data_IF_350075715947
#
_entry.id   IF_350075715947
#
_cell.length_a   1.000
_cell.length_b   1.000
_cell.length_c   1.000
_cell.angle_alpha   90.00
_cell.angle_beta   90.00
_cell.angle_gamma   90.00
#
_symmetry.space_group_name_H-M   'P 1'
#
loop_
_entity.id
_entity.type
_entity.pdbx_description
1 polymer ?
#
# COMPACT_ATOMS: atom_id res chain seq x y z
N UNK A 1 21.55 -27.91 7.93
CA UNK A 1 21.34 -26.83 8.63
C UNK A 1 22.42 -25.69 8.67
N UNK A 2 22.58 -25.69 7.46
CA UNK A 2 23.44 -24.23 6.95
C UNK A 2 23.39 -23.74 5.48
N UNK A 3 21.80 -23.02 5.32
CA UNK A 3 21.81 -21.84 4.45
C UNK A 3 20.72 -20.93 4.69
N UNK A 4 21.02 -20.56 6.02
CA UNK A 4 20.19 -19.06 6.01
C UNK A 4 20.22 -17.90 5.77
N UNK A 5 21.91 -17.87 5.92
CA UNK A 5 22.89 -16.89 6.21
C UNK A 5 23.47 -16.41 4.70
N UNK A 6 23.17 -17.09 3.66
CA UNK A 6 23.69 -16.61 2.05
C UNK A 6 21.99 -15.98 1.19
N UNK A 7 21.04 -16.39 2.34
CA UNK A 7 19.63 -15.87 1.50
C UNK A 7 19.54 -14.43 1.98
N UNK A 8 19.46 -14.64 3.56
CA UNK A 8 19.54 -13.23 3.94
C UNK A 8 19.99 -12.26 3.70
N UNK A 9 21.78 -12.24 3.28
CA UNK A 9 22.53 -11.24 2.49
C UNK A 9 22.09 -10.85 0.88
N UNK A 10 21.99 -12.18 0.71
CA UNK A 10 21.25 -11.73 -0.94
C UNK A 10 20.01 -10.96 -0.77
N UNK A 11 19.23 -11.06 -0.06
CA UNK A 11 17.61 -10.27 0.15
C UNK A 11 18.26 -9.07 0.11
N UNK A 12 18.75 -8.75 1.61
CA UNK A 12 19.25 -7.27 1.55
C UNK A 12 20.13 -6.49 0.68
N UNK A 13 20.97 -7.32 0.08
CA UNK A 13 21.55 -6.87 -0.98
C UNK A 13 20.46 -5.65 -2.20
N UNK A 14 19.73 -7.28 -2.82
CA UNK A 14 18.43 -6.99 -3.83
C UNK A 14 17.97 -5.60 -3.28
N UNK A 15 17.60 -5.39 -2.22
CA UNK A 15 16.77 -4.97 -1.30
C UNK A 15 16.89 -3.16 -1.51
N UNK A 16 18.48 -3.06 -0.99
CA UNK A 16 19.10 -2.05 -0.91
C UNK A 16 19.70 -1.79 -2.03
N UNK A 17 21.06 -2.30 -2.81
CA UNK A 17 21.91 -1.80 -3.47
C UNK A 17 21.25 -1.78 -4.81
N UNK A 18 20.53 -2.80 -5.21
CA UNK A 18 19.51 -2.66 -6.38
C UNK A 18 18.53 -1.61 -6.88
N UNK A 19 17.74 -1.62 -5.58
CA UNK A 19 16.67 -0.81 -5.77
C UNK A 19 16.83 0.70 -5.79
N UNK A 20 18.05 0.62 -4.94
CA UNK A 20 18.71 2.11 -5.31
C UNK A 20 19.62 2.74 -6.87
N UNK A 21 20.12 1.89 -7.47
CA UNK A 21 20.66 2.10 -8.37
C UNK A 21 19.50 2.05 -9.69
N UNK A 22 18.49 1.18 -9.65
CA UNK A 22 17.27 0.94 -10.64
C UNK A 22 16.28 3.01 -10.31
N UNK A 23 16.50 3.02 -9.22
CA UNK A 23 15.63 4.87 -8.83
C UNK A 23 15.94 5.23 -9.94
N UNK A 24 17.00 6.00 -10.21
CA UNK A 24 17.50 6.99 -11.68
C UNK A 24 17.11 6.21 -12.66
N UNK A 25 16.43 5.35 -13.25
CA UNK A 25 15.87 5.02 -14.48
C UNK A 25 14.40 4.75 -14.39
N UNK A 26 13.78 5.55 -12.94
CA UNK A 26 12.09 5.65 -12.88
C UNK A 26 11.57 7.19 -12.91
N UNK A 27 11.91 7.64 -14.38
CA UNK A 27 10.85 9.04 -14.49
C UNK A 27 9.50 9.08 -14.93
N UNK A 28 9.18 8.17 -14.70
CA UNK A 28 7.27 7.35 -14.67
C UNK A 28 6.92 8.28 -13.31
N UNK A 29 7.97 8.03 -12.60
CA UNK A 29 7.69 8.48 -10.58
C UNK A 29 7.43 9.86 -10.42
N UNK A 30 8.26 10.19 -10.64
CA UNK A 30 8.30 11.84 -10.95
C UNK A 30 7.12 12.63 -11.70
N UNK A 31 6.85 12.29 -12.58
CA UNK A 31 5.34 12.14 -13.47
C UNK A 31 4.10 12.24 -12.56
N UNK A 32 4.15 10.81 -11.98
CA UNK A 32 3.14 10.56 -11.21
C UNK A 32 2.58 11.82 -9.79
N UNK A 33 4.09 11.50 -9.29
CA UNK A 33 3.87 13.28 -8.24
C UNK A 33 3.74 14.43 -8.54
N UNK A 34 4.15 14.81 -9.76
CA UNK A 34 3.58 16.45 -10.62
C UNK A 34 2.33 16.29 -10.71
N UNK A 35 1.53 15.16 -10.99
CA UNK A 35 0.39 14.85 -11.33
C UNK A 35 -0.56 15.19 -10.15
N UNK A 36 -0.04 14.38 -8.76
CA UNK A 36 -0.34 14.57 -7.52
C UNK A 36 -0.56 16.12 -6.85
N UNK A 37 0.42 16.66 -7.47
CA UNK A 37 0.63 17.69 -6.89
C UNK A 37 -0.66 18.81 -7.54
N UNK A 38 -1.02 18.97 -8.79
CA UNK A 38 -1.55 19.44 -9.69
C UNK A 38 -2.93 19.59 -8.70
N UNK A 39 -2.98 17.80 -8.56
CA UNK A 39 -4.64 17.03 -8.01
C UNK A 39 -4.47 18.17 -6.83
N UNK A 40 -3.34 17.98 -6.20
CA UNK A 40 -4.04 18.67 -4.50
C UNK A 40 -4.07 20.32 -4.64
N UNK A 41 -3.75 21.13 -5.83
CA UNK A 41 -3.87 22.41 -5.86
C UNK A 41 -5.59 21.92 -6.32
N UNK A 42 -6.08 21.42 -7.32
CA UNK A 42 -7.35 21.70 -7.63
C UNK A 42 -8.75 21.69 -6.42
N UNK A 43 -7.31 20.61 -5.69
CA UNK A 43 -8.70 20.56 -4.57
C UNK A 43 -8.79 21.27 -3.53
N UNK A 44 -7.54 21.54 -3.19
CA UNK A 44 -7.39 23.14 -2.31
C UNK A 44 -8.38 24.27 -2.64
N UNK A 45 -7.81 24.52 -4.09
CA UNK A 45 -9.18 25.82 -4.66
C UNK A 45 -10.62 25.17 -4.72
N UNK A 46 -11.24 24.23 -4.48
CA UNK A 46 -12.13 23.92 -4.15
C UNK A 46 -12.78 23.45 -2.99
N UNK A 47 -11.68 22.84 -2.15
CA UNK A 47 -12.37 22.42 -0.89
C UNK A 47 -11.54 23.36 0.27
N UNK A 48 -12.03 24.21 0.93
CA UNK A 48 -11.54 25.06 2.23
C UNK A 48 -11.85 24.11 3.12
N UNK A 49 -10.57 23.34 3.63
CA UNK A 49 -10.32 22.97 4.96
C UNK A 49 -10.49 23.77 6.23
N UNK A 50 -10.97 24.02 6.75
CA UNK A 50 -11.35 24.49 8.27
C UNK A 50 -10.14 24.44 9.19
N UNK A 51 -9.32 24.88 9.75
CA UNK A 51 -7.82 24.34 10.16
C UNK A 51 -8.12 24.77 11.94
N UNK A 52 -9.37 25.36 12.14
CA UNK A 52 -9.53 25.91 13.89
C UNK A 52 -9.97 24.79 14.63
N UNK A 53 -10.25 23.52 13.84
CA UNK A 53 -10.81 22.72 14.90
C UNK A 53 -9.66 21.66 15.58
N UNK A 54 -8.40 21.60 15.00
CA UNK A 54 -7.42 20.76 15.38
C UNK A 54 -6.60 21.30 16.44
N UNK A 55 -6.99 21.03 17.48
CA UNK A 55 -6.28 21.32 18.90
C UNK A 55 -5.63 20.22 19.66
N UNK A 56 -4.49 20.36 18.91
CA UNK A 56 -3.53 19.00 19.75
C UNK A 56 -3.41 18.72 20.50
N UNK A 57 -3.76 20.09 21.91
CA UNK A 57 -3.67 19.31 23.28
C UNK A 57 -5.48 18.47 23.75
N UNK A 58 -6.61 18.54 22.89
CA UNK A 58 -7.16 16.74 22.88
C UNK A 58 -6.74 15.95 22.22
N UNK A 59 -5.79 15.38 21.83
CA UNK A 59 -5.53 14.49 21.72
C UNK A 59 -5.10 13.75 22.81
N UNK A 60 -4.40 14.47 23.35
CA UNK A 60 -3.44 13.62 25.12
C UNK A 60 -4.61 12.58 26.26
N UNK A 61 -6.00 13.36 25.47
CA UNK A 61 -7.04 12.46 26.31
C UNK A 61 -7.68 11.04 25.96
N UNK A 62 -7.09 9.54 25.30
CA UNK A 62 -8.10 8.83 25.56
C UNK A 62 -9.11 8.60 26.41
N UNK A 63 -10.19 9.45 26.71
CA UNK A 63 -11.11 9.26 27.44
C UNK A 63 -11.76 8.42 27.07
N UNK A 64 -12.78 8.14 28.47
CA UNK A 64 -14.01 7.21 28.01
C UNK A 64 -14.82 7.71 27.34
N UNK A 65 -15.29 9.10 27.05
CA UNK A 65 -16.41 9.91 25.58
C UNK A 65 -15.39 9.34 24.61
N UNK A 66 -14.33 9.24 24.16
CA UNK A 66 -13.45 8.32 23.01
C UNK A 66 -14.06 6.79 23.09
N UNK A 67 -14.11 6.07 23.74
CA UNK A 67 -14.39 4.70 23.95
C UNK A 67 -15.97 4.74 23.89
N UNK A 68 -16.69 5.71 24.19
CA UNK A 68 -17.64 5.21 23.98
C UNK A 68 -18.68 5.53 22.56
N UNK A 69 -17.99 6.94 22.17
CA UNK A 69 -17.90 7.27 20.71
C UNK A 69 -17.52 6.10 19.66
N UNK A 70 -16.69 5.42 20.21
CA UNK A 70 -15.72 4.45 19.27
C UNK A 70 -16.93 3.09 19.36
N UNK A 71 -17.26 2.22 20.34
CA UNK A 71 -18.29 1.09 20.38
C UNK A 71 -19.38 1.71 20.26
N UNK A 72 -20.11 2.54 20.99
CA UNK A 72 -21.88 2.62 20.72
C UNK A 72 -22.29 3.49 19.43
N UNK A 73 -21.58 4.25 19.01
CA UNK A 73 -22.10 5.27 17.98
C UNK A 73 -21.61 4.95 16.93
N UNK A 74 -19.94 4.21 16.57
CA UNK A 74 -19.36 4.46 14.99
C UNK A 74 -19.91 3.22 14.44
N UNK A 75 -20.77 2.02 15.25
CA UNK A 75 -21.05 0.80 14.55
C UNK A 75 -22.67 1.48 13.40
N UNK A 76 -23.25 2.07 14.22
CA UNK A 76 -24.66 3.20 13.86
C UNK A 76 -24.02 3.58 12.42
N UNK A 77 -23.00 4.76 12.64
CA UNK A 77 -22.88 5.94 11.04
C UNK A 77 -22.24 4.87 10.26
N UNK A 78 -21.12 3.45 10.30
CA UNK A 78 -20.77 2.65 9.53
C UNK A 78 -22.15 1.80 8.84
N UNK A 79 -23.17 1.48 9.96
CA UNK A 79 -24.60 0.65 8.88
C UNK A 79 -24.89 2.46 8.08
N UNK A 80 -25.19 3.50 8.48
CA UNK A 80 -25.53 4.78 7.47
C UNK A 80 -24.73 4.82 6.16
N UNK A 81 -23.55 4.81 6.54
CA UNK A 81 -22.49 4.54 5.41
C UNK A 81 -22.43 3.67 4.01
N UNK A 82 -23.01 2.05 4.72
CA UNK A 82 -22.76 0.99 4.08
C UNK A 82 -24.23 1.06 3.44
N UNK A 83 -25.09 1.81 4.17
CA UNK A 83 -26.56 1.79 2.90
C UNK A 83 -26.94 3.17 2.16
N UNK A 84 -25.58 4.04 2.32
CA UNK A 84 -25.92 4.87 1.18
C UNK A 84 -24.79 4.58 0.07
N UNK A 85 -25.82 5.00 -1.15
CA UNK A 85 -25.35 4.67 -2.58
C UNK A 85 -24.42 5.63 -2.60
N UNK A 86 -24.11 6.64 -2.18
CA UNK A 86 -23.07 8.02 -2.36
C UNK A 86 -21.74 7.37 -1.62
N UNK A 87 -21.73 6.59 -0.86
CA UNK A 87 -20.79 6.09 -0.57
C UNK A 87 -19.43 4.78 -0.93
N UNK A 88 -20.84 4.18 -2.35
CA UNK A 88 -20.27 3.44 -3.30
C UNK A 88 -19.70 4.04 -4.88
N UNK A 89 -19.83 5.09 -4.88
CA UNK A 89 -20.00 5.69 -6.09
C UNK A 89 -18.46 6.67 -5.32
N UNK A 90 -17.76 6.90 -4.59
CA UNK A 90 -16.75 7.50 -3.72
C UNK A 90 -15.64 5.95 -3.69
N UNK A 91 -16.28 5.05 -3.29
CA UNK A 91 -15.91 4.00 -3.23
C UNK A 91 -15.04 3.14 -4.57
N UNK A 92 -16.10 3.70 -5.84
CA UNK A 92 -15.65 3.21 -7.26
C UNK A 92 -14.59 4.03 -7.46
N UNK A 93 -15.08 5.27 -7.31
CA UNK A 93 -14.10 6.48 -7.92
C UNK A 93 -12.62 6.04 -7.26
N UNK A 94 -12.24 6.40 -5.75
CA UNK A 94 -11.01 5.88 -5.26
C UNK A 94 -10.80 4.58 -5.64
N UNK A 95 -11.33 3.77 -6.26
CA UNK A 95 -10.74 2.41 -6.59
C UNK A 95 -10.43 2.19 -7.75
N UNK A 96 -10.94 3.34 -9.51
CA UNK A 96 -10.68 3.66 -10.51
C UNK A 96 -9.12 4.44 -10.19
N UNK A 97 -9.35 5.61 -9.21
CA UNK A 97 -8.15 6.21 -9.06
C UNK A 97 -6.80 5.95 -8.36
N UNK A 98 -6.82 4.12 -7.71
CA UNK A 98 -6.30 3.34 -7.37
C UNK A 98 -5.44 2.82 -8.41
N UNK A 99 -6.51 2.44 -9.38
CA UNK A 99 -5.94 1.35 -10.47
C UNK A 99 -4.94 2.59 -11.50
N UNK A 100 -4.97 4.02 -11.54
CA UNK A 100 -4.38 4.25 -12.11
C UNK A 100 -3.03 4.78 -11.48
N UNK A 101 -3.03 5.14 -9.87
CA UNK A 101 -1.87 5.20 -9.41
C UNK A 101 -1.06 4.29 -9.01
N UNK A 102 -1.66 3.15 -9.17
CA UNK A 102 -1.11 1.56 -8.58
C UNK A 102 -0.96 0.85 -9.78
N UNK A 103 -1.73 0.49 -10.92
CA UNK A 103 -1.74 0.20 -11.74
C UNK A 103 -0.46 0.36 -13.01
N UNK A 104 -0.51 1.60 -12.89
CA UNK A 104 -0.25 2.35 -14.06
C UNK A 104 1.78 2.50 -14.05
N UNK A 105 2.29 2.65 -12.52
CA UNK A 105 3.53 2.59 -12.13
C UNK A 105 4.41 0.87 -12.39
N UNK A 106 3.37 -0.12 -11.72
CA UNK A 106 3.40 -1.26 -11.72
C UNK A 106 3.39 -2.14 -13.35
N UNK A 107 3.09 -1.43 -14.22
CA UNK A 107 2.79 -1.70 -15.49
C UNK A 107 4.24 -1.25 -16.34
N UNK A 108 4.38 -0.13 -15.99
CA UNK A 108 5.62 0.95 -16.69
C UNK A 108 6.78 -0.17 -16.23
N UNK A 109 7.35 -0.51 -14.72
CA UNK A 109 8.10 -0.62 -14.04
C UNK A 109 8.47 -2.02 -14.96
N UNK A 110 7.71 -2.51 -15.47
CA UNK A 110 7.53 -4.27 -16.01
C UNK A 110 7.83 -3.83 -17.08
N UNK A 111 7.70 -3.18 -18.16
CA UNK A 111 8.21 -3.10 -19.47
C UNK A 111 9.39 -2.32 -19.33
N UNK A 112 9.95 -1.08 -18.50
CA UNK A 112 11.40 -1.45 -18.60
C UNK A 112 11.90 -2.52 -18.27
N UNK A 113 11.86 -3.49 -17.20
CA UNK A 113 12.49 -4.65 -17.16
C UNK A 113 12.66 -5.35 -18.53
N UNK A 114 11.41 -5.70 -19.01
CA UNK A 114 11.49 -6.30 -20.05
C UNK A 114 12.35 -5.92 -21.42
N UNK A 115 12.78 -4.81 -21.07
CA UNK A 115 12.83 -3.55 -22.55
C UNK A 115 12.44 -3.20 -23.38
N UNK A 116 10.69 -3.47 -23.03
CA UNK A 116 9.36 -2.89 -24.15
C UNK A 116 9.37 -1.86 -23.96
N UNK A 117 9.93 -0.69 -23.57
CA UNK A 117 10.07 0.70 -23.33
C UNK A 117 10.41 1.25 -24.46
N UNK A 118 9.33 1.49 -25.23
CA UNK A 118 9.69 2.80 -26.60
C UNK A 118 9.72 4.03 -25.83
N UNK A 119 9.89 5.03 -26.71
CA UNK A 119 9.50 6.59 -26.44
C UNK A 119 8.54 7.28 -25.72
N UNK A 120 7.14 6.50 -25.86
CA UNK A 120 6.27 7.10 -25.30
C UNK A 120 5.48 6.03 -24.33
N UNK A 121 6.55 5.28 -23.85
CA UNK A 121 6.44 4.13 -23.15
C UNK A 121 5.51 4.69 -21.59
N UNK A 122 5.26 5.51 -21.29
CA UNK A 122 4.60 6.11 -20.14
C UNK A 122 3.21 5.91 -20.85
N UNK A 123 2.87 6.69 -22.23
CA UNK A 123 1.13 6.47 -22.22
C UNK A 123 0.75 5.32 -22.49
N UNK A 124 1.71 4.20 -23.18
CA UNK A 124 1.55 2.82 -23.97
C UNK A 124 1.47 1.93 -22.59
N UNK A 125 1.75 2.30 -21.48
CA UNK A 125 1.53 1.34 -20.43
C UNK A 125 0.11 1.58 -19.55
N UNK A 126 0.28 2.64 -19.87
CA UNK A 126 -1.50 2.66 -19.37
C UNK A 126 -2.42 2.61 -20.13
N UNK A 127 -2.32 2.72 -21.84
CA UNK A 127 -3.58 1.89 -22.66
C UNK A 127 -3.09 0.54 -22.89
N UNK A 128 -2.03 0.21 -21.88
CA UNK A 128 -2.20 -1.48 -22.14
C UNK A 128 -2.72 -2.29 -21.38
N UNK A 129 -3.68 -1.69 -20.26
CA UNK A 129 -4.22 -2.09 -19.43
C UNK A 129 -5.35 -2.65 -19.96
N UNK A 130 -5.51 -4.13 -19.66
CA UNK A 130 -6.30 -4.98 -19.82
C UNK A 130 -7.99 -4.71 -19.16
N UNK A 131 -8.98 -5.05 -19.69
CA UNK A 131 -9.88 -5.00 -18.47
C UNK A 131 -10.01 -6.19 -17.81
N UNK A 132 -9.62 -7.15 -18.20
CA UNK A 132 -9.21 -8.62 -17.07
C UNK A 132 -8.37 -8.42 -16.07
N UNK A 133 -7.39 -7.23 -16.27
CA UNK A 133 -6.57 -7.01 -15.11
C UNK A 133 -6.95 -5.97 -13.82
N UNK A 134 -8.12 -5.40 -14.29
CA UNK A 134 -8.93 -4.36 -13.46
C UNK A 134 -9.65 -5.60 -12.94
N UNK A 135 -10.68 -6.67 -13.37
CA UNK A 135 -11.61 -7.48 -13.02
C UNK A 135 -10.86 -8.12 -11.92
N UNK A 136 -9.86 -8.87 -12.40
CA UNK A 136 -8.92 -9.15 -11.78
C UNK A 136 -8.30 -8.39 -10.38
N UNK A 137 -7.63 -7.15 -10.21
CA UNK A 137 -7.37 -6.32 -9.25
C UNK A 137 -8.66 -6.09 -8.11
N UNK A 138 -10.25 -5.91 -8.97
CA UNK A 138 -11.21 -6.11 -8.04
C UNK A 138 -11.27 -6.82 -7.32
N UNK A 139 -11.00 -7.90 -7.75
CA UNK A 139 -11.71 -9.33 -7.41
C UNK A 139 -10.31 -9.70 -5.80
N UNK A 140 -9.42 -9.29 -5.89
CA UNK A 140 -8.09 -9.24 -5.06
C UNK A 140 -8.25 -8.06 -4.24
N UNK A 141 -8.47 -6.81 -4.18
CA UNK A 141 -9.02 -5.73 -3.73
C UNK A 141 -10.47 -6.25 -2.33
N UNK A 142 -11.03 -6.97 -3.27
CA UNK A 142 -12.26 -7.01 -2.34
C UNK A 142 -12.16 -8.08 -1.41
N UNK A 143 -11.08 -8.59 -1.70
CA UNK A 143 -10.70 -10.06 -0.88
C UNK A 143 -10.51 -9.73 0.30
N UNK A 144 -9.14 -9.22 0.08
CA UNK A 144 -8.31 -8.05 1.55
C UNK A 144 -9.57 -7.40 2.44
N UNK A 145 -10.26 -6.25 1.54
CA UNK A 145 -10.83 -5.52 2.33
C UNK A 145 -12.24 -6.39 3.04
N UNK A 146 -12.89 -7.49 1.98
CA UNK A 146 -13.54 -8.22 3.29
C UNK A 146 -12.73 -8.98 4.59
N UNK A 147 -11.66 -9.53 4.13
CA UNK A 147 -11.26 -10.34 4.83
C UNK A 147 -10.71 -9.62 6.53
N UNK A 148 -9.87 -8.44 5.95
CA UNK A 148 -9.81 -7.09 7.06
C UNK A 148 -11.46 -6.58 7.50
N UNK A 149 -12.26 -6.86 6.88
CA UNK A 149 -13.80 -6.37 8.01
C UNK A 149 -14.19 -7.62 8.48
N UNK A 150 -14.21 -8.50 8.33
CA UNK A 150 -14.05 -9.88 9.32
C UNK A 150 -13.33 -9.54 10.56
N UNK A 151 -12.04 -9.33 9.90
CA UNK A 151 -10.66 -9.09 11.17
C UNK A 151 -11.10 -8.08 12.14
N UNK A 152 -11.80 -7.13 11.43
CA UNK A 152 -12.06 -5.81 12.41
C UNK A 152 -12.94 -6.01 13.18
N UNK A 153 -14.05 -6.72 12.46
CA UNK A 153 -15.46 -6.90 13.52
C UNK A 153 -15.02 -8.13 14.54
N UNK A 154 -13.99 -8.92 14.62
CA UNK A 154 -13.76 -9.55 15.18
C UNK A 154 -12.83 -8.90 16.78
N UNK A 155 -12.34 -8.34 16.18
CA UNK A 155 -11.41 -7.49 16.52
C UNK A 155 -12.27 -6.33 17.43
N UNK A 156 -13.52 -5.77 17.33
CA UNK A 156 -14.41 -4.76 17.67
C UNK A 156 -15.06 -5.43 18.03
N UNK A 157 -15.38 -6.50 18.33
CA UNK A 157 -16.08 -7.40 19.25
C UNK A 157 -15.80 -8.21 20.55
N UNK A 158 -14.53 -8.68 20.43
CA UNK A 158 -13.66 -8.69 21.46
C UNK A 158 -13.67 -7.63 22.90
N UNK A 159 -12.60 -6.59 22.03
CA UNK A 159 -12.43 -4.95 22.59
C UNK A 159 -13.73 -4.42 23.33
N UNK A 160 -14.82 -4.52 22.30
CA UNK A 160 -16.52 -4.25 23.08
C UNK A 160 -17.05 -4.75 23.58
N UNK A 161 -17.03 -6.30 24.04
CA UNK A 161 -16.93 -7.16 25.38
C UNK A 161 -16.54 -6.91 26.44
N UNK A 162 -14.72 -6.84 26.03
CA UNK A 162 -14.02 -6.36 27.31
C UNK A 162 -14.24 -5.08 27.52
N UNK A 163 -14.94 -3.75 26.96
CA UNK A 163 -15.06 -2.81 27.23
C UNK A 163 -16.22 -2.37 28.22
N UNK A 164 -17.31 -3.15 27.63
CA UNK A 164 -18.90 -3.73 28.66
C UNK A 164 -18.60 -3.85 29.90
N UNK A 165 -17.38 -5.06 30.00
CA UNK A 165 -17.12 -5.43 31.55
C UNK A 165 -16.03 -4.58 32.28
N UNK A 166 -15.65 -3.80 31.67
CA UNK A 166 -14.46 -3.05 32.00
C UNK A 166 -14.67 -1.72 31.25
N UNK A 167 -15.26 -0.53 31.83
CA UNK A 167 -14.95 0.71 30.79
C UNK A 167 -13.52 1.22 31.17
N UNK A 168 -12.17 1.06 30.50
CA UNK A 168 -11.66 1.31 30.24
C UNK A 168 -10.84 1.68 28.91
N UNK A 169 -9.67 2.81 28.55
CA UNK A 169 -9.58 3.37 27.45
C UNK A 169 -8.36 2.27 26.58
N UNK A 170 -8.04 1.50 27.35
CA UNK A 170 -7.54 0.45 26.93
C UNK A 170 -7.82 -0.66 26.00
N UNK A 171 -9.39 -0.89 26.09
CA UNK A 171 -9.84 -1.54 25.11
C UNK A 171 -9.65 -0.76 23.50
N UNK A 172 -9.76 0.74 23.70
CA UNK A 172 -9.40 1.35 22.50
C UNK A 172 -8.13 0.71 21.72
N UNK A 173 -6.84 1.51 22.67
CA UNK A 173 -5.58 0.92 22.10
C UNK A 173 -5.64 -0.59 21.67
N UNK A 174 -6.30 -1.68 22.12
CA UNK A 174 -6.24 -2.64 21.81
C UNK A 174 -7.00 -3.06 20.55
N UNK A 175 -8.28 -2.64 20.43
CA UNK A 175 -8.92 -2.47 18.87
C UNK A 175 -7.66 -1.82 17.53
N UNK A 176 -7.05 -0.88 18.45
CA UNK A 176 -6.08 -0.40 17.22
C UNK A 176 -5.22 -1.09 17.15
N UNK A 177 -4.30 -2.04 17.75
CA UNK A 177 -3.42 -3.20 18.02
C UNK A 177 -3.87 -4.03 17.19
N UNK A 178 -4.97 -4.51 17.15
CA UNK A 178 -5.83 -5.86 16.44
C UNK A 178 -6.10 -5.29 15.37
N UNK A 179 -6.69 -3.97 14.45
CA UNK A 179 -6.55 -3.51 13.36
C UNK A 179 -4.88 -3.92 12.50
N UNK A 180 -4.45 -2.78 13.57
CA UNK A 180 -3.00 -2.67 13.14
C UNK A 180 -1.94 -3.85 12.58
N UNK A 181 -2.25 -5.13 13.30
CA UNK A 181 -1.88 -6.59 12.90
C UNK A 181 -2.13 -6.71 11.78
N UNK A 182 -3.33 -6.25 10.92
CA UNK A 182 -3.96 -6.94 9.76
C UNK A 182 -3.29 -5.95 8.76
N UNK A 183 -2.80 -4.99 8.65
CA UNK A 183 -2.23 -3.71 7.86
C UNK A 183 -0.76 -4.27 6.92
N UNK A 184 -0.09 -4.91 7.83
CA UNK A 184 0.97 -5.30 6.36
C UNK A 184 0.38 -6.65 6.10
N UNK A 185 0.03 -7.39 6.55
CA UNK A 185 -1.46 -8.33 5.40
C UNK A 185 -2.10 -7.71 3.81
N UNK A 186 -2.75 -6.47 4.78
CA UNK A 186 -3.80 -5.18 3.84
C UNK A 186 -2.75 -4.86 2.77
N UNK A 187 -1.61 -4.44 2.91
CA UNK A 187 -1.03 -3.96 2.16
C UNK A 187 -0.08 -4.51 1.22
N UNK A 188 0.83 -5.86 1.84
CA UNK A 188 1.27 -6.91 1.09
C UNK A 188 -0.38 -7.78 -0.26
N UNK A 189 -1.46 -7.80 -0.14
CA UNK A 189 -2.31 -7.96 -0.74
C UNK A 189 -2.71 -7.32 -1.79
N UNK A 190 -2.65 -5.47 -1.54
CA UNK A 190 -2.61 -4.75 -2.46
C UNK A 190 -1.34 -4.72 -3.06
N UNK A 191 -0.29 -4.72 -3.10
CA UNK A 191 0.81 -5.00 -4.07
C UNK A 191 1.35 -5.60 -4.40
N UNK A 192 0.90 -6.95 -3.95
CA UNK A 192 0.49 -8.18 -4.58
C UNK A 192 -0.61 -8.12 -6.17
N UNK A 193 -1.62 -8.03 -5.49
CA UNK A 193 -2.53 -7.92 -6.67
C UNK A 193 -2.33 -7.40 -7.51
N UNK A 194 -1.68 -6.10 -7.67
CA UNK A 194 -1.00 -5.78 -8.89
C UNK A 194 0.10 -6.30 -9.81
N UNK A 195 1.02 -6.54 -9.23
CA UNK A 195 1.75 -7.80 -9.51
C UNK A 195 1.41 -8.63 -10.08
N UNK A 196 0.69 -9.36 -9.77
CA UNK A 196 0.04 -10.63 -10.49
C UNK A 196 -0.91 -10.14 -11.54
N UNK A 197 -1.55 -9.31 -11.35
CA UNK A 197 -2.41 -8.41 -12.83
C UNK A 197 -2.15 -8.26 -14.02
N UNK A 198 -0.33 -7.50 -13.50
CA UNK A 198 0.12 -7.24 -14.74
C UNK A 198 0.94 -8.34 -14.98
N UNK A 199 1.32 -10.00 -14.27
CA UNK A 199 1.96 -11.15 -14.84
C UNK A 199 1.01 -11.91 -16.45
N UNK A 200 2.28 -11.75 -17.14
CA UNK A 200 1.83 -12.27 -18.66
C UNK A 200 1.66 -13.34 -18.92
N UNK A 201 2.03 -14.22 -18.15
CA UNK A 201 1.94 -16.05 -17.97
C UNK A 201 0.47 -16.45 -16.85
N UNK A 202 0.03 -17.55 -17.10
CA UNK A 202 -0.86 -18.15 -16.18
C UNK A 202 -2.41 -17.37 -16.03
N UNK A 203 -3.55 -18.51 -15.85
CA UNK A 203 -4.96 -18.11 -16.51
C UNK A 203 -5.31 -17.21 -15.11
N UNK A 204 -6.63 -16.66 -14.98
CA UNK A 204 -7.50 -16.27 -13.65
C UNK A 204 -7.33 -17.24 -12.67
N UNK A 205 -7.76 -18.20 -12.82
CA UNK A 205 -7.42 -19.34 -11.37
C UNK A 205 -6.47 -19.12 -10.81
N UNK A 206 -4.90 -19.39 -11.73
CA UNK A 206 -3.59 -20.07 -11.76
C UNK A 206 -2.82 -18.30 -10.43
N UNK A 207 -3.51 -17.40 -11.20
CA UNK A 207 -2.92 -16.17 -10.66
C UNK A 207 -3.89 -16.12 -8.94
N UNK A 208 -5.20 -16.62 -8.83
CA UNK A 208 -6.34 -16.55 -7.75
C UNK A 208 -5.16 -17.58 -7.03
N UNK A 209 -5.36 -18.57 -7.44
CA UNK A 209 -4.82 -19.72 -6.40
C UNK A 209 -3.03 -19.45 -5.64
N UNK A 210 -1.91 -18.91 -6.53
CA UNK A 210 -1.28 -17.82 -6.31
C UNK A 210 -1.30 -16.94 -5.28
N UNK A 211 -2.13 -15.85 -5.48
CA UNK A 211 -2.84 -14.68 -4.48
C UNK A 211 -2.95 -14.96 -2.98
N UNK A 212 -4.07 -16.15 -3.04
CA UNK A 212 -4.66 -17.08 -2.07
C UNK A 212 -3.35 -17.79 -1.06
N UNK A 213 -2.22 -18.03 -1.71
CA UNK A 213 -1.21 -18.31 -1.07
C UNK A 213 -0.24 -17.40 0.07
N UNK A 214 -0.95 -16.16 -0.17
CA UNK A 214 0.07 -15.16 1.06
C UNK A 214 -1.34 -15.52 2.46
N UNK A 215 -1.98 -16.14 2.21
CA UNK A 215 -2.97 -16.77 3.69
C UNK A 215 -2.78 -17.74 3.85
N UNK A 216 -2.46 -18.42 3.01
CA UNK A 216 -2.55 -20.04 3.13
C UNK A 216 -1.19 -20.62 3.49
N UNK A 217 -0.01 -20.16 3.22
CA UNK A 217 0.97 -20.46 3.34
C UNK A 217 2.04 -19.62 4.33
N UNK A 218 2.56 -20.14 5.22
CA UNK A 218 3.40 -19.42 6.12
C UNK A 218 4.41 -18.69 5.41
N UNK A 219 5.43 -19.32 4.50
CA UNK A 219 6.58 -19.17 4.09
C UNK A 219 6.40 -17.97 3.47
N UNK A 220 5.16 -17.56 2.57
CA UNK A 220 4.79 -16.31 2.01
C UNK A 220 4.53 -15.58 3.12
N UNK A 221 2.97 -15.81 4.09
CA UNK A 221 3.10 -14.61 4.88
C UNK A 221 3.61 -14.09 6.22
N UNK A 222 4.55 -15.11 6.53
CA UNK A 222 5.48 -14.63 7.72
C UNK A 222 6.17 -13.71 7.24
N UNK A 223 7.24 -13.87 6.10
CA UNK A 223 8.33 -13.09 5.57
C UNK A 223 7.46 -11.53 4.93
N UNK A 224 5.97 -11.75 4.28
CA UNK A 224 5.32 -10.66 3.74
C UNK A 224 4.84 -9.56 5.12
N UNK A 225 4.38 -10.31 6.02
CA UNK A 225 4.30 -9.52 7.15
C UNK A 225 5.26 -8.55 7.72
N UNK A 226 6.56 -9.36 8.09
CA UNK A 226 7.52 -8.15 8.65
C UNK A 226 8.12 -7.50 7.65
N UNK A 227 8.14 -8.09 6.49
CA UNK A 227 8.81 -6.91 4.79
C UNK A 227 8.03 -5.67 5.13
N UNK A 228 6.49 -5.96 5.16
CA UNK A 228 5.23 -4.86 4.80
C UNK A 228 5.11 -3.96 6.42
N UNK A 229 5.34 -4.70 7.74
CA UNK A 229 5.39 -3.84 9.07
C UNK A 229 6.68 -3.35 8.47
N UNK A 230 7.71 -3.09 8.35
CA UNK A 230 9.11 -2.34 7.94
C UNK A 230 8.55 -1.57 6.98
N UNK A 231 7.74 -1.68 6.33
CA UNK A 231 7.69 -0.70 5.01
C UNK A 231 6.69 -0.13 5.79
N UNK A 232 5.49 -0.26 5.95
CA UNK A 232 4.61 0.74 6.75
C UNK A 232 5.26 2.00 8.02
N UNK A 233 6.52 1.22 8.50
CA UNK A 233 7.17 1.99 9.59
C UNK A 233 7.96 3.08 8.75
N UNK A 234 8.56 3.00 7.48
CA UNK A 234 9.19 3.57 7.05
C UNK A 234 8.46 4.64 6.03
N UNK A 235 7.07 3.99 5.39
CA UNK A 235 6.58 5.17 4.49
C UNK A 235 5.95 5.91 5.57
N UNK A 236 5.31 5.57 7.05
CA UNK A 236 5.09 6.55 8.05
C UNK A 236 5.39 7.69 8.09
N UNK A 237 7.07 6.79 8.56
CA UNK A 237 8.23 8.60 8.50
C UNK A 237 8.06 9.29 7.50
N UNK A 238 8.47 8.77 6.36
CA UNK A 238 9.56 9.56 5.11
C UNK A 238 7.96 10.01 4.47
N UNK A 239 6.98 9.91 4.31
CA UNK A 239 5.99 9.61 2.80
C UNK A 239 4.96 10.51 4.14
N UNK A 240 4.75 10.76 5.59
CA UNK A 240 3.50 11.27 6.38
C UNK A 240 4.22 11.53 7.55
N UNK A 241 5.07 11.93 8.60
CA UNK A 241 5.37 12.56 9.34
C UNK A 241 6.55 13.63 9.03
N UNK A 242 7.48 13.39 8.36
CA UNK A 242 7.77 14.10 7.73
C UNK A 242 8.12 15.34 6.66
N UNK A 243 6.68 14.94 5.75
CA UNK A 243 5.98 16.25 4.77
C UNK A 243 5.03 16.94 5.77
N UNK A 244 4.40 15.89 7.00
CA UNK A 244 3.38 16.68 7.67
C UNK A 244 4.13 18.01 8.80
N UNK A 245 5.05 17.74 9.26
CA UNK A 245 6.31 19.00 9.55
C UNK A 245 6.68 19.29 8.77
N UNK A 246 7.67 19.45 7.73
CA UNK A 246 7.91 20.09 6.13
C UNK A 246 6.43 21.23 6.22
N UNK A 247 5.27 20.77 6.03
CA UNK A 247 4.05 21.30 5.83
C UNK A 247 3.78 22.47 7.20
N UNK A 248 3.56 21.94 8.00
CA UNK A 248 3.50 22.85 9.03
C UNK A 248 4.44 23.75 9.44
N UNK A 249 6.21 23.94 9.21
CA UNK A 249 7.02 24.39 9.82
C UNK A 249 7.62 25.14 9.02
N UNK A 250 7.83 25.08 7.83
CA UNK A 250 8.14 25.64 6.66
C UNK A 250 7.42 26.63 5.65
N UNK A 251 7.11 27.76 5.82
CA UNK A 251 6.57 28.99 5.37
C UNK A 251 6.95 29.01 4.09
N UNK A 252 7.74 29.22 3.65
CA UNK A 252 7.33 29.21 1.94
C UNK A 252 7.67 27.81 1.22
N UNK A 253 6.24 28.42 0.08
CA UNK A 253 5.88 27.57 -0.35
C UNK A 253 6.28 26.62 -1.61
N UNK A 254 7.64 27.19 -1.95
CA UNK A 254 8.38 26.60 -2.78
C UNK A 254 9.26 25.72 -2.18
N UNK A 255 9.72 26.54 -1.31
CA UNK A 255 10.65 25.25 -0.13
C UNK A 255 10.73 24.35 0.74
N UNK A 256 8.74 24.16 0.95
CA UNK A 256 8.25 23.36 1.47
C UNK A 256 7.47 21.85 0.21
N UNK A 257 7.01 22.80 -0.91
CA UNK A 257 6.79 21.62 -2.11
C UNK A 257 8.15 20.82 -2.31
N UNK A 258 9.32 21.36 -2.86
CA UNK A 258 10.56 21.05 -2.98
C UNK A 258 11.18 19.85 -1.87
N UNK A 259 10.97 20.39 -0.64
CA UNK A 259 11.56 19.68 0.45
C UNK A 259 10.93 17.87 0.72
N UNK A 260 9.63 18.25 0.69
CA UNK A 260 8.16 17.15 0.78
C UNK A 260 8.59 16.20 -0.34
N UNK A 261 8.50 16.68 -1.47
CA UNK A 261 8.81 16.35 -2.93
C UNK A 261 10.15 15.50 -2.74
N UNK A 262 11.22 16.29 -2.46
CA UNK A 262 12.56 15.26 -2.67
C UNK A 262 12.66 14.42 -1.63
N UNK A 263 12.03 14.38 -0.57
CA UNK A 263 11.89 13.22 0.51
C UNK A 263 11.59 11.82 0.35
N UNK A 264 10.11 12.62 -0.25
CA UNK A 264 8.85 11.55 0.28
C UNK A 264 9.37 10.30 -1.49
N UNK A 265 9.44 11.04 -2.99
CA UNK A 265 9.58 10.95 -3.95
C UNK A 265 10.59 9.45 -4.21
N UNK A 266 11.83 9.61 -3.55
CA UNK A 266 13.38 8.79 -3.92
C UNK A 266 12.73 7.38 -3.01
N UNK A 267 12.11 7.64 -1.45
CA UNK A 267 11.70 6.92 -0.39
C UNK A 267 10.63 5.75 -0.93
N UNK A 268 9.56 6.51 -1.76
CA UNK A 268 8.78 5.82 -2.02
C UNK A 268 8.98 4.54 -3.10
N UNK A 269 9.42 5.59 -4.26
CA UNK A 269 9.71 5.18 -5.60
C UNK A 269 11.00 3.65 -5.03
N UNK A 270 11.75 3.62 -3.99
CA UNK A 270 12.88 2.23 -3.96
C UNK A 270 11.71 1.82 -2.53
N UNK A 271 10.63 1.98 -2.08
CA UNK A 271 9.82 0.85 -1.37
C UNK A 271 9.12 0.25 -2.22
N UNK A 272 8.67 0.72 -3.27
CA UNK A 272 8.03 0.27 -4.64
C UNK A 272 8.78 -0.63 -5.38
N UNK A 273 9.90 -0.31 -5.79
CA UNK A 273 10.97 -1.29 -6.25
C UNK A 273 11.55 -2.49 -5.42
N UNK A 274 11.82 -2.46 -3.93
CA UNK A 274 11.71 -3.01 -2.68
C UNK A 274 10.92 -4.08 -3.14
N UNK A 275 9.72 -3.76 -3.20
CA UNK A 275 8.44 -4.63 -2.52
C UNK A 275 8.40 -5.58 -3.99
N UNK A 276 8.80 -4.83 -5.21
CA UNK A 276 8.73 -5.99 -6.57
C UNK A 276 9.67 -7.00 -6.39
N UNK A 277 11.10 -6.98 -5.99
CA UNK A 277 11.84 -7.62 -5.85
C UNK A 277 11.85 -8.31 -5.07
N UNK A 278 11.18 -8.07 -3.42
CA UNK A 278 10.95 -9.07 -2.70
C UNK A 278 9.62 -9.86 -2.82
N UNK A 279 8.38 -9.56 -3.96
CA UNK A 279 7.63 -10.00 -4.26
C UNK A 279 8.14 -11.57 -5.35
N UNK A 280 9.42 -10.84 -6.01
CA UNK A 280 9.77 -12.04 -6.83
C UNK A 280 10.74 -12.99 -6.08
N UNK A 281 11.32 -12.53 -5.39
CA UNK A 281 12.04 -13.43 -4.17
C UNK A 281 10.84 -14.55 -3.52
N UNK A 282 10.08 -14.20 -3.14
CA UNK A 282 9.24 -14.98 -2.58
C UNK A 282 8.30 -16.13 -2.92
N UNK A 283 7.81 -15.43 -4.21
CA UNK A 283 7.18 -16.13 -5.23
C UNK A 283 8.12 -17.24 -6.41
N UNK A 284 9.60 -17.09 -6.20
CA UNK A 284 10.13 -17.52 -7.05
C UNK A 284 9.83 -19.46 -7.13
N UNK A 285 9.38 -19.80 -5.82
CA UNK A 285 9.20 -21.89 -6.25
C UNK A 285 8.40 -21.95 -6.87
N UNK A 286 7.27 -20.87 -7.74
CA UNK A 286 6.30 -21.29 -8.10
C UNK A 286 6.43 -20.93 -9.43
N UNK A 287 6.25 -21.88 -10.33
CA UNK A 287 6.72 -21.86 -11.76
C UNK A 287 6.14 -20.49 -12.70
N UNK A 288 4.78 -19.98 -12.37
CA UNK A 288 4.28 -18.45 -13.24
C UNK A 288 5.48 -17.30 -12.69
N UNK A 289 6.25 -17.48 -11.28
CA UNK A 289 7.18 -16.15 -11.42
C UNK A 289 8.64 -16.54 -11.43
N UNK A 290 8.32 -17.77 -11.40
CA UNK A 290 10.13 -18.10 -11.44
C UNK A 290 10.88 -18.35 -12.91
N UNK A 291 10.01 -17.64 -13.93
CA UNK A 291 10.79 -17.36 -15.40
C UNK A 291 10.78 -15.87 -14.93
N UNK A 292 9.72 -15.38 -14.50
CA UNK A 292 9.77 -13.97 -14.90
C UNK A 292 11.24 -13.30 -13.89
N UNK A 293 11.36 -13.94 -12.29
CA UNK A 293 12.34 -14.58 -11.63
C UNK A 293 13.30 -14.55 -12.56
N UNK A 294 13.95 -15.34 -13.65
CA UNK A 294 14.75 -15.98 -14.22
C UNK A 294 15.88 -15.06 -14.88
N UNK A 295 14.40 -14.34 -15.77
CA UNK A 295 14.72 -13.00 -17.09
C UNK A 295 15.25 -11.74 -15.91
N UNK A 296 14.54 -11.51 -14.97
CA UNK A 296 14.95 -10.17 -14.62
C UNK A 296 16.53 -10.23 -13.60
N UNK A 297 16.60 -11.36 -13.34
CA UNK A 297 17.90 -11.58 -12.75
C UNK A 297 19.25 -12.10 -13.71
N UNK A 298 18.87 -12.55 -14.96
CA UNK A 298 19.96 -12.78 -15.71
C UNK A 298 20.31 -11.78 -16.47
N UNK A 299 19.26 -10.54 -16.67
CA UNK A 299 19.52 -9.25 -17.32
C UNK A 299 20.41 -8.47 -16.45
N UNK A 300 20.34 -8.53 -15.17
CA UNK A 300 21.52 -8.02 -14.34
C UNK A 300 21.97 -9.01 -13.20
N UNK A 301 23.07 -9.74 -14.14
CA UNK A 301 23.79 -10.65 -12.97
C UNK A 301 24.58 -10.23 -11.65
N UNK A 302 24.79 -10.99 -10.99
CA UNK A 302 24.66 -10.97 -9.48
C UNK A 302 26.46 -9.78 -9.18
#
# INVERSE_FOLDING_TARGET
MAKTGSGLKRLLRILVVHSATDLFKYKSFFLLIFALILLDRVIKKYVHIDRSSMDLAQLGELSAASADYLFNQVPGLLWVLLTDYRTFLILSGLFFLKQIISLWPSSDMRRMHRKERGMFGLLSSLVGIRWQQVVWDAIAVGTICGLYAIWATLGFIVTRTGWNAHPHGIWIVLFLLCMGLFLPLGMAGFSYSSKLAVLSRGNFREKLGLFYRLFTTGRVLWPSWIFFSCRIALESIFVLIIPIAVLLFVDSFWVRIMVATLLATPVYSYLKMASFKFFLEIYQPYDLVQQEYHTYYADNPE
#
